data_IF_128315421340
#
_entry.id   IF_128315421340
#
_cell.length_a   1.000
_cell.length_b   1.000
_cell.length_c   1.000
_cell.angle_alpha   90.00
_cell.angle_beta   90.00
_cell.angle_gamma   90.00
#
_symmetry.space_group_name_H-M   'P 1'
#
loop_
_entity.id
_entity.type
_entity.pdbx_description
1 polymer ?
#
# COMPACT_ATOMS: atom_id res chain seq x y z
N UNK A 1 3.54 -9.19 -45.52
CA UNK A 1 2.64 -8.48 -44.77
C UNK A 1 2.34 -9.26 -43.15
N UNK A 2 2.12 -11.04 -43.34
CA UNK A 2 2.22 -11.82 -42.43
C UNK A 2 2.90 -11.44 -41.53
N UNK A 3 4.18 -11.07 -41.87
CA UNK A 3 5.78 -10.91 -40.76
C UNK A 3 5.61 -9.65 -39.92
N UNK A 4 4.96 -8.81 -40.24
CA UNK A 4 4.91 -6.98 -39.56
C UNK A 4 3.77 -7.47 -38.32
N UNK A 5 2.38 -8.20 -38.80
CA UNK A 5 1.47 -8.69 -37.68
C UNK A 5 2.24 -9.47 -36.75
N UNK A 6 2.52 -10.63 -37.19
CA UNK A 6 3.70 -11.54 -36.26
C UNK A 6 4.56 -10.55 -35.28
N UNK A 7 4.92 -9.83 -35.47
CA UNK A 7 5.72 -8.80 -34.95
C UNK A 7 5.56 -7.57 -34.01
N UNK A 8 4.48 -7.47 -34.45
CA UNK A 8 3.65 -6.36 -33.70
C UNK A 8 2.96 -7.13 -32.77
N UNK A 9 2.35 -8.33 -33.00
CA UNK A 9 1.91 -8.87 -31.67
C UNK A 9 2.47 -9.63 -30.62
N UNK A 10 4.34 -9.45 -31.03
CA UNK A 10 4.87 -10.01 -30.36
C UNK A 10 5.28 -8.45 -29.39
N UNK A 11 5.89 -7.77 -29.83
CA UNK A 11 5.81 -6.17 -29.51
C UNK A 11 4.43 -6.50 -28.32
N UNK A 12 3.32 -6.25 -28.81
CA UNK A 12 2.36 -6.00 -28.20
C UNK A 12 2.47 -7.40 -26.19
N UNK A 13 2.48 -8.28 -26.41
CA UNK A 13 2.96 -9.61 -25.43
C UNK A 13 4.31 -8.48 -24.59
N UNK A 14 4.80 -8.24 -24.84
CA UNK A 14 6.40 -7.66 -23.70
C UNK A 14 5.15 -6.62 -23.54
N UNK A 15 4.58 -5.54 -24.41
CA UNK A 15 4.31 -4.42 -23.37
C UNK A 15 2.76 -4.78 -22.87
N UNK A 16 2.43 -5.69 -22.52
CA UNK A 16 0.95 -6.21 -21.63
C UNK A 16 1.56 -6.08 -20.32
N UNK A 17 2.87 -6.58 -20.06
CA UNK A 17 3.63 -6.41 -18.78
C UNK A 17 3.93 -4.88 -18.11
N UNK A 18 4.25 -3.99 -19.05
CA UNK A 18 4.60 -2.84 -18.85
C UNK A 18 3.24 -2.22 -18.93
N UNK A 19 1.96 -2.23 -19.41
CA UNK A 19 0.77 -1.84 -19.21
C UNK A 19 0.29 -2.26 -18.07
N UNK A 20 0.10 -3.66 -17.68
CA UNK A 20 0.05 -4.19 -16.13
C UNK A 20 0.40 -3.39 -14.84
N UNK A 21 2.22 -2.69 -15.14
CA UNK A 21 2.29 -1.92 -14.25
C UNK A 21 1.75 -0.47 -14.11
N UNK A 22 1.75 0.27 -15.33
CA UNK A 22 1.15 1.28 -14.98
C UNK A 22 -0.52 1.14 -14.55
N UNK A 23 -1.23 0.00 -14.90
CA UNK A 23 -2.73 -0.03 -14.00
C UNK A 23 -2.62 -0.44 -12.98
N UNK A 24 -1.42 -1.63 -12.15
CA UNK A 24 -1.22 -1.53 -10.96
C UNK A 24 0.12 -2.42 -10.87
N UNK A 25 0.96 -0.87 -10.32
CA UNK A 25 2.30 -1.20 -10.35
C UNK A 25 2.72 -2.14 -8.53
N UNK A 26 1.96 -2.45 -7.56
CA UNK A 26 2.47 -2.84 -6.61
C UNK A 26 2.39 -4.25 -6.89
N UNK A 27 1.15 -4.95 -7.88
CA UNK A 27 0.54 -6.34 -8.46
C UNK A 27 1.93 -7.01 -9.44
N UNK A 28 2.64 -6.21 -10.18
CA UNK A 28 3.20 -6.61 -11.58
C UNK A 28 4.68 -7.04 -10.70
N UNK A 29 4.85 -7.87 -12.01
CA UNK A 29 6.03 -8.63 -11.66
C UNK A 29 7.41 -7.53 -12.52
N UNK A 30 7.99 -7.14 -11.57
CA UNK A 30 9.21 -6.09 -12.52
C UNK A 30 9.82 -6.58 -12.94
N UNK A 31 10.23 -8.15 -13.22
CA UNK A 31 11.28 -8.86 -14.08
C UNK A 31 11.11 -8.78 -15.31
N UNK A 32 9.51 -8.89 -16.10
CA UNK A 32 9.08 -9.01 -17.09
C UNK A 32 8.73 -7.42 -17.65
N UNK A 33 8.90 -6.30 -17.48
CA UNK A 33 8.91 -5.12 -17.46
C UNK A 33 10.11 -5.00 -18.51
N UNK A 34 9.23 -4.15 -19.53
CA UNK A 34 10.62 -3.48 -20.52
C UNK A 34 10.56 -2.18 -20.28
N UNK A 35 12.00 -1.85 -20.12
CA UNK A 35 12.29 -0.09 -19.37
C UNK A 35 13.34 0.05 -20.28
N UNK A 36 13.68 -0.53 -21.27
CA UNK A 36 14.59 -0.29 -22.18
C UNK A 36 14.33 1.30 -23.01
N UNK A 37 12.89 0.99 -23.30
CA UNK A 37 12.44 2.01 -24.46
C UNK A 37 12.73 3.49 -23.99
N UNK A 38 12.37 3.66 -22.31
CA UNK A 38 12.34 4.56 -21.30
C UNK A 38 13.59 4.61 -20.66
N UNK A 39 14.95 4.66 -21.31
CA UNK A 39 15.71 5.09 -20.72
C UNK A 39 15.90 5.17 -18.98
N UNK A 40 15.13 4.26 -18.56
CA UNK A 40 14.72 4.18 -17.13
C UNK A 40 16.25 3.41 -16.55
N UNK A 41 17.21 3.58 -15.42
CA UNK A 41 17.78 2.83 -14.65
C UNK A 41 17.02 1.61 -13.92
N UNK A 42 17.08 0.22 -14.40
CA UNK A 42 16.17 -0.61 -13.39
C UNK A 42 16.82 -0.81 -11.95
N UNK A 43 18.05 0.12 -11.45
CA UNK A 43 18.09 0.39 -10.12
C UNK A 43 17.50 0.97 -9.15
N UNK A 44 17.51 2.51 -10.47
CA UNK A 44 16.20 3.54 -9.58
C UNK A 44 14.54 2.88 -9.76
N UNK A 45 14.21 2.49 -10.46
CA UNK A 45 13.10 1.64 -10.62
C UNK A 45 12.47 0.71 -9.84
N UNK A 46 13.18 -0.18 -9.16
CA UNK A 46 13.57 -0.93 -7.87
C UNK A 46 13.43 -0.23 -6.79
N UNK A 47 14.12 0.79 -6.48
CA UNK A 47 14.15 1.88 -5.43
C UNK A 47 12.85 2.58 -5.20
N UNK A 48 12.29 3.09 -6.54
CA UNK A 48 11.16 3.88 -6.26
C UNK A 48 10.04 2.50 -6.23
N UNK A 49 9.91 1.39 -6.36
CA UNK A 49 8.73 0.77 -5.85
C UNK A 49 8.79 -0.32 -4.75
N UNK A 50 10.05 0.04 -4.11
CA UNK A 50 10.18 -0.56 -2.48
C UNK A 50 9.74 0.81 -2.12
N UNK A 51 9.97 2.13 -2.14
CA UNK A 51 9.77 3.07 -1.73
C UNK A 51 7.95 2.70 -1.64
N UNK A 52 7.40 3.07 -2.96
CA UNK A 52 5.96 2.55 -3.01
C UNK A 52 5.37 1.92 -2.33
N UNK A 53 6.12 0.57 -2.15
CA UNK A 53 5.20 -0.75 -1.53
C UNK A 53 5.67 -0.28 0.19
N UNK A 54 7.06 0.57 1.06
CA UNK A 54 6.49 0.65 1.76
C UNK A 54 5.35 1.92 2.23
N UNK A 55 5.12 3.00 1.48
CA UNK A 55 4.39 3.76 1.50
C UNK A 55 2.76 3.32 1.66
N UNK A 56 2.22 2.21 0.68
CA UNK A 56 0.85 1.13 0.87
C UNK A 56 1.30 0.58 2.06
N UNK A 57 2.10 0.13 2.57
CA UNK A 57 2.24 -0.29 3.63
C UNK A 57 1.76 0.11 4.97
N UNK A 58 2.52 1.37 5.17
CA UNK A 58 1.90 2.23 6.54
C UNK A 58 1.12 3.19 6.01
N UNK A 59 0.44 3.22 4.95
CA UNK A 59 -0.64 4.23 4.78
C UNK A 59 -1.87 2.86 5.18
N UNK A 60 -1.59 1.53 5.41
CA UNK A 60 -2.92 0.40 6.14
C UNK A 60 -2.47 0.42 7.76
N UNK A 61 -1.45 0.29 8.10
CA UNK A 61 -1.03 0.71 9.38
C UNK A 61 -1.65 1.97 10.02
N UNK A 62 -1.35 2.95 9.28
CA UNK A 62 -1.77 4.21 9.98
C UNK A 62 -2.65 4.17 9.87
N UNK A 63 -3.73 3.72 8.74
CA UNK A 63 -5.26 3.96 8.79
C UNK A 63 -5.98 2.86 10.00
N UNK A 64 -5.32 1.96 10.20
CA UNK A 64 -5.53 0.67 11.27
C UNK A 64 -5.56 1.74 12.49
N UNK A 65 -4.00 2.09 12.90
CA UNK A 65 -3.93 2.74 14.24
C UNK A 65 -5.20 4.05 14.29
N UNK A 66 -5.38 4.83 13.44
CA UNK A 66 -6.05 5.64 13.35
C UNK A 66 -7.64 5.42 13.56
N UNK A 67 -8.36 4.24 13.53
CA UNK A 67 -9.36 3.91 13.99
C UNK A 67 -9.38 2.95 15.20
N UNK A 68 -8.27 2.74 15.56
CA UNK A 68 -8.41 2.08 17.31
C UNK A 68 -8.14 3.33 17.74
N UNK A 69 -7.70 4.59 17.54
CA UNK A 69 -7.34 5.72 18.31
C UNK A 69 -8.71 5.93 18.27
N UNK A 70 -9.64 6.34 17.34
CA UNK A 70 -10.84 6.88 16.98
C UNK A 70 -12.28 6.28 17.60
N UNK A 71 -11.87 4.71 17.94
CA UNK A 71 -12.93 3.54 18.61
C UNK A 71 -12.45 3.74 20.18
N UNK A 72 -11.19 4.04 20.69
CA UNK A 72 -10.88 4.20 22.03
C UNK A 72 -10.99 5.40 22.39
N UNK A 73 -11.70 6.44 21.59
CA UNK A 73 -11.73 7.64 21.98
C UNK A 73 -13.35 8.09 22.33
N UNK A 74 -14.05 7.35 21.78
CA UNK A 74 -15.49 6.91 21.48
C UNK A 74 -16.29 6.32 22.73
N UNK A 75 -15.28 4.93 23.19
CA UNK A 75 -15.41 4.06 24.22
C UNK A 75 -15.03 5.27 25.57
N UNK A 76 -14.03 5.68 25.34
CA UNK A 76 -14.35 7.05 26.68
C UNK A 76 -15.44 7.86 26.75
N UNK A 77 -16.00 8.45 26.05
CA UNK A 77 -16.87 9.30 25.98
C UNK A 77 -18.11 8.71 26.46
N UNK A 78 -18.35 7.14 25.64
CA UNK A 78 -19.43 6.22 26.22
C UNK A 78 -19.49 6.21 27.79
N UNK A 79 -18.23 5.59 28.36
CA UNK A 79 -18.03 5.39 29.71
C UNK A 79 -18.56 6.67 30.66
N UNK A 80 -17.93 7.89 30.26
CA UNK A 80 -18.05 9.38 30.83
C UNK A 80 -19.75 9.52 30.96
N UNK A 81 -20.61 9.60 29.96
CA UNK A 81 -21.89 9.47 29.69
C UNK A 81 -23.02 8.23 30.47
N UNK A 82 -22.00 7.62 30.82
CA UNK A 82 -22.86 6.43 31.82
C UNK A 82 -22.20 6.03 33.01
N UNK A 83 -21.53 7.50 33.34
CA UNK A 83 -20.65 7.21 35.08
C UNK A 83 -20.16 6.02 35.15
N UNK A 84 -19.74 5.17 34.27
CA UNK A 84 -18.84 3.74 34.70
C UNK A 84 -17.55 4.49 35.26
N UNK A 85 -17.26 4.85 36.15
CA UNK A 85 -15.78 5.29 36.35
C UNK A 85 -14.79 4.59 36.40
N UNK A 86 -15.10 3.23 36.80
CA UNK A 86 -14.39 1.88 36.77
C UNK A 86 -13.92 1.36 35.41
N UNK A 87 -14.39 1.32 34.49
CA UNK A 87 -14.72 0.60 33.33
C UNK A 87 -13.45 1.55 32.39
N UNK A 88 -14.03 2.97 32.82
CA UNK A 88 -13.09 4.39 32.16
C UNK A 88 -11.43 4.03 32.91
N UNK A 89 -10.98 3.56 33.88
CA UNK A 89 -9.84 3.24 34.42
C UNK A 89 -9.14 2.09 33.50
N UNK A 90 -9.94 1.13 33.05
CA UNK A 90 -9.05 0.24 32.90
C UNK A 90 -8.67 0.42 31.33
N UNK A 91 -9.46 1.04 30.41
CA UNK A 91 -9.03 1.81 29.39
C UNK A 91 -7.95 1.63 29.23
N UNK A 92 -7.10 1.08 28.36
CA UNK A 92 -5.78 0.94 27.55
C UNK A 92 -5.35 2.63 27.10
N UNK A 93 -4.18 2.71 27.70
CA UNK A 93 -3.51 4.42 27.42
C UNK A 93 -3.09 4.33 25.82
N UNK A 94 -2.96 5.34 25.05
CA UNK A 94 -2.86 5.68 23.59
C UNK A 94 -1.58 5.27 23.39
N UNK A 95 -0.42 5.47 24.34
CA UNK A 95 0.95 4.98 23.88
C UNK A 95 0.85 3.46 24.01
N UNK A 96 0.30 2.77 24.64
CA UNK A 96 0.41 1.12 24.80
C UNK A 96 -0.66 0.84 23.11
N UNK A 97 -1.32 1.65 22.94
CA UNK A 97 -1.90 1.38 21.12
C UNK A 97 -0.85 1.62 20.12
N UNK A 98 0.19 2.53 20.49
CA UNK A 98 1.03 3.99 18.98
C UNK A 98 2.51 2.33 19.25
N UNK A 99 2.60 1.82 20.68
CA UNK A 99 3.86 1.23 20.92
C UNK A 99 3.83 -0.29 21.05
N UNK A 100 2.67 -0.64 20.88
CA UNK A 100 2.30 -2.29 20.94
C UNK A 100 1.78 -2.78 19.92
N UNK A 101 2.09 -1.75 18.36
CA UNK A 101 1.13 -2.37 17.21
C UNK A 101 2.78 -3.02 16.47
#
# INVERSE_FOLDING_TARGET
>A
MKDVSAERFEQFKTNKSTLAFIANPLNTNTNDINIEPFGIDAGSLQMQLLDLKAKDLWSGKFTELKSKLEELEVQKCMHIAQHKWTALKEIPRVEVLIFGA
#
